data_IF_763654192163
#
_entry.id   IF_763654192163
#
_cell.length_a   1.000
_cell.length_b   1.000
_cell.length_c   1.000
_cell.angle_alpha   90.00
_cell.angle_beta   90.00
_cell.angle_gamma   90.00
#
_symmetry.space_group_name_H-M   'P 1'
#
loop_
_entity.id
_entity.type
_entity.pdbx_description
1 polymer ?
#
# COMPACT_ATOMS: atom_id res chain seq x y z
N UNK A 1 -8.67 11.26 -11.11
CA UNK A 1 -7.39 12.40 -11.71
C UNK A 1 -6.59 11.90 -10.85
N UNK A 2 -6.52 11.78 -9.52
CA UNK A 2 -4.91 11.38 -9.15
C UNK A 2 -4.09 10.40 -9.72
N UNK A 3 -4.84 9.25 -10.08
CA UNK A 3 -3.69 8.18 -10.70
C UNK A 3 -3.24 9.26 -12.38
N UNK A 4 -3.89 9.74 -13.18
CA UNK A 4 -3.20 10.41 -13.62
C UNK A 4 -2.20 11.37 -13.49
N UNK A 5 -2.22 11.85 -12.61
CA UNK A 5 -1.42 13.04 -11.71
C UNK A 5 -0.39 12.27 -11.25
N UNK A 6 -0.04 10.60 -10.47
CA UNK A 6 1.04 10.17 -10.43
C UNK A 6 1.99 10.77 -10.14
N UNK A 7 2.59 10.78 -11.37
CA UNK A 7 4.06 11.48 -11.65
C UNK A 7 4.54 12.75 -10.82
N UNK A 8 3.80 13.19 -11.11
CA UNK A 8 3.67 14.59 -10.18
C UNK A 8 3.75 14.54 -8.68
N UNK A 9 2.56 13.91 -8.49
CA UNK A 9 1.83 13.82 -6.55
C UNK A 9 3.39 13.13 -5.93
N UNK A 10 4.21 11.86 -6.35
CA UNK A 10 4.99 11.14 -6.28
C UNK A 10 6.23 12.28 -6.21
N UNK A 11 6.40 13.49 -6.34
CA UNK A 11 7.83 14.61 -6.43
C UNK A 11 7.63 14.80 -5.17
N UNK A 12 6.33 14.99 -4.42
CA UNK A 12 6.38 15.44 -3.45
C UNK A 12 6.34 14.42 -2.35
N UNK A 13 6.20 13.58 -2.08
CA UNK A 13 7.16 12.86 -1.57
C UNK A 13 8.23 12.72 -0.83
N UNK A 14 9.05 13.01 -1.48
CA UNK A 14 10.31 13.68 -0.92
C UNK A 14 10.37 14.56 0.14
N UNK A 15 9.38 15.60 -0.65
CA UNK A 15 9.29 16.66 0.25
C UNK A 15 8.97 16.52 1.76
N UNK A 16 7.68 15.99 1.72
CA UNK A 16 6.97 15.53 2.45
C UNK A 16 7.29 15.02 3.63
N UNK A 17 8.28 13.72 3.04
CA UNK A 17 8.98 12.63 4.08
C UNK A 17 10.01 12.76 4.48
N UNK A 18 10.51 14.33 4.14
CA UNK A 18 12.14 14.42 4.52
C UNK A 18 11.64 15.48 6.06
N UNK A 19 10.19 15.46 6.07
CA UNK A 19 9.10 16.37 6.87
C UNK A 19 8.26 15.70 8.13
N UNK A 20 8.28 14.27 7.54
CA UNK A 20 7.43 13.62 7.61
C UNK A 20 6.55 12.69 9.08
N UNK A 21 7.22 13.20 10.08
CA UNK A 21 7.87 12.83 11.37
C UNK A 21 6.62 14.61 12.09
N UNK A 22 7.31 15.14 11.13
CA UNK A 22 6.41 16.66 11.62
C UNK A 22 5.27 17.11 11.16
N UNK A 23 4.55 16.75 10.13
CA UNK A 23 3.27 16.58 9.66
C UNK A 23 2.25 15.49 9.77
N UNK A 24 2.85 14.07 9.36
CA UNK A 24 1.68 13.07 10.13
C UNK A 24 1.50 13.47 11.51
N UNK A 25 2.49 13.33 12.33
CA UNK A 25 2.28 13.26 14.20
C UNK A 25 1.89 14.55 14.32
N UNK A 26 1.86 15.67 13.62
CA UNK A 26 1.46 16.35 13.87
C UNK A 26 1.03 17.37 13.05
N UNK A 27 -0.70 17.80 12.63
CA UNK A 27 -0.62 18.19 11.28
C UNK A 27 -0.47 19.70 11.40
N UNK A 28 0.25 19.71 10.53
CA UNK A 28 1.48 21.64 10.14
C UNK A 28 0.43 22.09 9.15
N UNK A 29 0.25 23.13 9.08
CA UNK A 29 0.17 24.25 7.64
C UNK A 29 1.12 23.72 6.69
N UNK A 30 0.89 23.65 5.29
CA UNK A 30 1.94 23.49 4.32
C UNK A 30 1.60 24.06 3.16
N UNK A 31 2.26 24.15 2.26
CA UNK A 31 1.89 24.78 0.69
C UNK A 31 3.42 24.43 0.28
N UNK A 32 2.79 23.84 -1.03
CA UNK A 32 4.00 22.49 -2.08
C UNK A 32 3.53 23.06 -3.61
N UNK A 33 4.61 23.42 -4.55
CA UNK A 33 4.15 24.15 -5.58
C UNK A 33 5.19 23.32 -6.64
N UNK A 34 4.28 22.73 -7.37
CA UNK A 34 5.72 21.88 -8.77
C UNK A 34 5.18 21.91 -9.69
N UNK A 35 5.78 22.48 -10.65
CA UNK A 35 5.20 22.79 -12.51
C UNK A 35 3.73 22.84 -12.27
N UNK A 36 2.80 22.34 -12.42
CA UNK A 36 1.19 22.13 -12.76
C UNK A 36 0.94 21.47 -11.77
N UNK A 37 1.12 21.17 -10.53
CA UNK A 37 0.62 20.85 -9.50
C UNK A 37 0.82 21.56 -7.81
N UNK A 38 0.27 21.71 -7.58
CA UNK A 38 0.35 22.36 -6.01
C UNK A 38 -0.50 21.76 -5.11
N UNK A 39 -0.19 21.68 -3.91
CA UNK A 39 -0.80 21.27 -2.71
C UNK A 39 -0.90 22.13 -1.16
N UNK A 40 -2.09 22.25 -0.62
CA UNK A 40 -1.92 23.29 0.58
C UNK A 40 -2.61 22.35 1.62
N UNK A 41 -1.83 22.69 2.87
CA UNK A 41 -3.30 22.19 4.16
C UNK A 41 -3.06 23.70 4.87
N UNK A 42 -4.33 24.10 5.54
CA UNK A 42 -4.26 25.33 5.92
C UNK A 42 -4.41 25.00 7.60
N UNK A 43 -4.26 26.21 8.57
CA UNK A 43 -4.11 25.88 10.14
C UNK A 43 -5.25 25.34 10.59
N UNK A 44 -6.71 25.26 9.50
CA UNK A 44 -8.28 24.94 10.08
C UNK A 44 -8.01 23.42 9.56
N UNK A 45 -7.17 22.53 9.17
CA UNK A 45 -6.91 21.63 8.34
C UNK A 45 -8.09 21.38 6.94
N UNK A 46 -8.20 22.92 6.41
CA UNK A 46 -8.93 22.96 4.73
C UNK A 46 -7.40 22.13 4.19
N UNK A 47 -7.75 21.28 3.13
CA UNK A 47 -6.54 20.84 1.60
C UNK A 47 -7.01 21.34 0.64
N UNK A 48 -6.31 21.60 -0.18
CA UNK A 48 -6.31 21.95 -1.33
C UNK A 48 -5.09 21.43 -2.35
N UNK A 49 -5.71 21.05 -3.54
CA UNK A 49 -5.42 20.21 -4.75
C UNK A 49 -5.14 20.89 -5.85
N UNK A 50 -4.25 21.95 -6.27
CA UNK A 50 -4.74 22.05 -7.65
C UNK A 50 -3.54 21.27 -8.82
N UNK A 51 -4.25 20.80 -9.91
CA UNK A 51 -3.84 19.87 -10.93
C UNK A 51 -4.31 20.63 -12.39
N UNK A 52 -3.42 21.30 -12.64
CA UNK A 52 -3.49 22.58 -13.69
C UNK A 52 -4.87 23.24 -13.83
N UNK A 53 -5.96 23.15 -14.43
CA UNK A 53 -7.38 23.52 -14.12
C UNK A 53 -8.41 23.42 -13.49
N UNK A 54 -7.64 21.71 -12.55
CA UNK A 54 -8.48 21.20 -11.48
C UNK A 54 -8.30 21.76 -10.52
N UNK A 55 -9.06 22.18 -9.48
CA UNK A 55 -9.00 22.45 -8.28
C UNK A 55 -9.76 21.50 -7.57
N UNK A 56 -9.33 20.85 -6.17
CA UNK A 56 -9.60 20.05 -5.84
C UNK A 56 -10.07 20.50 -4.14
N UNK A 57 -10.58 21.17 -3.29
CA UNK A 57 -10.86 21.53 -1.84
C UNK A 57 -11.73 21.00 -0.82
N UNK A 58 -11.02 20.53 0.17
CA UNK A 58 -11.25 19.45 1.49
C UNK A 58 -11.96 20.67 2.85
N UNK A 59 -12.78 20.47 3.34
CA UNK A 59 -13.05 21.32 4.41
C UNK A 59 -12.34 20.87 6.02
N UNK A 60 -12.32 19.65 5.69
CA UNK A 60 -10.63 19.57 7.26
C UNK A 60 -10.22 18.11 6.69
N UNK A 61 -8.74 17.63 6.75
CA UNK A 61 -8.36 16.83 6.36
C UNK A 61 -6.99 16.82 6.93
N UNK A 62 -7.07 16.59 8.08
CA UNK A 62 -5.90 16.87 9.23
C UNK A 62 -4.96 15.65 8.64
N UNK A 63 -5.01 14.51 8.13
CA UNK A 63 -3.92 13.16 7.07
C UNK A 63 -3.79 13.53 6.35
N UNK A 64 -4.02 14.63 5.39
CA UNK A 64 -3.35 14.83 4.19
C UNK A 64 -1.90 14.60 3.89
N UNK A 65 -1.06 15.29 4.61
CA UNK A 65 0.47 14.83 4.06
C UNK A 65 0.72 13.21 4.18
N UNK A 66 -0.27 12.58 5.18
CA UNK A 66 -0.26 11.14 5.00
C UNK A 66 -1.20 10.58 3.77
N UNK A 67 -2.20 11.13 3.26
CA UNK A 67 -2.45 10.75 2.14
C UNK A 67 -1.24 10.98 0.41
N UNK A 68 -1.02 12.30 0.64
CA UNK A 68 -0.17 12.59 -0.07
C UNK A 68 1.14 12.13 -0.47
N UNK A 69 1.60 10.99 0.93
CA UNK A 69 2.65 9.89 0.47
C UNK A 69 2.45 8.76 0.30
N UNK A 70 1.40 8.70 0.13
CA UNK A 70 0.71 7.03 -0.18
C UNK A 70 -0.07 6.58 -0.17
N UNK A 71 -1.04 6.98 0.93
CA UNK A 71 -2.59 6.57 1.22
C UNK A 71 -3.47 6.62 -0.29
N UNK A 72 -3.32 7.86 -1.16
CA UNK A 72 -4.17 8.17 -2.26
C UNK A 72 -4.07 6.62 -3.07
N UNK A 73 -2.79 5.76 -3.28
CA UNK A 73 -2.99 4.99 -3.93
C UNK A 73 -3.46 3.33 -3.21
N UNK A 74 -3.49 3.57 -2.19
CA UNK A 74 -4.14 2.28 -1.29
C UNK A 74 -5.86 2.57 -1.71
N UNK A 75 -6.39 3.79 -0.95
CA UNK A 75 -7.71 4.19 -1.32
C UNK A 75 -8.07 3.67 -3.01
N UNK A 76 -7.47 4.69 -3.61
CA UNK A 76 -7.54 4.27 -5.12
C UNK A 76 -7.53 2.75 -5.53
N UNK A 77 -6.83 2.05 -4.88
CA UNK A 77 -6.55 0.65 -5.51
C UNK A 77 -7.93 0.39 -4.74
N UNK A 78 -7.94 -0.01 -3.65
CA UNK A 78 -9.16 -0.39 -2.87
C UNK A 78 -10.67 -0.14 -3.67
N UNK A 79 -10.82 1.30 -4.10
CA UNK A 79 -12.16 1.51 -4.83
C UNK A 79 -12.12 0.78 -6.32
N UNK A 80 -10.95 0.92 -6.89
CA UNK A 80 -10.73 -0.57 -8.56
C UNK A 80 -10.81 -1.62 -7.74
N UNK A 81 -10.89 -2.02 -6.50
CA UNK A 81 -11.06 -3.75 -6.34
C UNK A 81 -12.87 -3.82 -5.86
N UNK A 82 -13.30 -2.54 -5.87
CA UNK A 82 -14.83 -2.67 -5.18
C UNK A 82 -15.53 -3.66 -6.34
N UNK A 83 -16.08 -3.33 -7.82
CA UNK A 83 -16.16 -4.43 -8.61
C UNK A 83 -16.19 -5.85 -8.93
N UNK A 84 -14.92 -6.13 -8.13
CA UNK A 84 -15.09 -7.48 -8.29
C UNK A 84 -15.42 -8.14 -7.17
N UNK A 85 -15.66 -7.26 -5.94
CA UNK A 85 -16.56 -7.93 -4.91
C UNK A 85 -18.11 -7.94 -5.02
N UNK A 86 -18.38 -6.96 -6.00
CA UNK A 86 -19.72 -6.98 -6.75
C UNK A 86 -20.19 -8.32 -7.70
N UNK A 87 -18.94 -8.47 -8.39
CA UNK A 87 -18.97 -10.01 -9.08
C UNK A 87 -18.99 -10.95 -8.24
N UNK A 88 -18.18 -10.86 -6.99
CA UNK A 88 -18.06 -11.77 -6.07
C UNK A 88 -16.81 -12.80 -6.52
N UNK A 89 -16.01 -12.27 -6.79
CA UNK A 89 -14.42 -12.65 -6.90
C UNK A 89 -13.64 -12.54 -6.03
N UNK A 90 -14.09 -11.57 -5.23
CA UNK A 90 -13.51 -10.85 -3.61
C UNK A 90 -14.83 -11.20 -2.71
N UNK A 91 -14.75 -11.73 -2.03
CA UNK A 91 -15.32 -12.62 -1.32
C UNK A 91 -15.54 -11.62 0.33
N UNK A 92 -14.21 -10.87 0.93
CA UNK A 92 -13.96 -9.63 1.90
C UNK A 92 -12.89 -9.21 1.35
N UNK A 93 -12.77 -7.25 1.92
CA UNK A 93 -12.20 -6.87 0.98
C UNK A 93 -12.37 -5.43 1.87
N UNK A 94 -10.90 -5.35 2.14
CA UNK A 94 -10.48 -4.56 3.76
C UNK A 94 -9.34 -3.13 2.93
N UNK A 95 -8.83 -2.01 3.81
CA UNK A 95 -8.29 -1.35 3.24
C UNK A 95 -7.14 -0.67 4.98
N UNK A 96 -6.16 -0.51 4.94
CA UNK A 96 -5.67 -0.04 6.50
C UNK A 96 -5.78 -1.03 7.22
N UNK A 97 -6.34 -2.56 7.24
CA UNK A 97 -6.29 -3.49 8.36
C UNK A 97 -5.13 -3.55 8.98
N UNK A 98 -4.97 -3.27 10.31
CA UNK A 98 -4.53 -3.10 11.32
C UNK A 98 -4.59 -5.00 11.88
N UNK A 99 -3.57 -5.59 12.32
CA UNK A 99 -3.12 -6.87 12.45
C UNK A 99 -2.02 -7.31 13.67
N UNK A 100 -2.26 -7.60 15.18
CA UNK A 100 -1.50 -8.04 15.46
C UNK A 100 -1.24 -9.36 15.92
N UNK A 101 0.61 -9.66 16.38
CA UNK A 101 0.51 -10.72 16.61
C UNK A 101 0.38 -11.46 17.73
N UNK A 102 -0.57 -13.14 17.26
CA UNK A 102 -0.71 -13.21 18.96
C UNK A 102 0.10 -13.61 19.70
N UNK A 103 0.16 -13.13 21.15
CA UNK A 103 0.53 -13.71 22.42
C UNK A 103 0.32 -15.47 22.41
N UNK A 104 0.61 -16.66 22.14
CA UNK A 104 0.32 -17.11 22.67
C UNK A 104 1.73 -18.06 23.59
N UNK A 105 1.69 -19.02 24.52
CA UNK A 105 1.59 -18.77 25.75
C UNK A 105 3.21 -19.97 25.28
N UNK A 106 4.61 -19.25 25.65
CA UNK A 106 5.95 -20.09 25.57
C UNK A 106 6.25 -21.38 25.25
N UNK A 107 5.65 -22.09 23.88
CA UNK A 107 6.31 -23.28 23.57
C UNK A 107 8.05 -22.97 22.50
N UNK A 108 9.09 -23.47 23.13
CA UNK A 108 10.59 -22.93 22.40
C UNK A 108 10.76 -22.93 21.21
N UNK A 109 9.77 -23.72 20.23
CA UNK A 109 9.80 -23.69 19.15
C UNK A 109 9.25 -22.13 18.32
N UNK A 110 8.54 -21.49 18.98
CA UNK A 110 7.80 -20.68 18.46
C UNK A 110 8.52 -19.35 18.53
N UNK A 111 9.69 -18.99 19.52
CA UNK A 111 10.57 -18.24 19.86
C UNK A 111 11.48 -17.86 19.11
N UNK A 112 12.00 -18.54 18.15
CA UNK A 112 13.17 -18.43 17.11
C UNK A 112 12.48 -17.09 16.19
N UNK A 113 11.25 -17.98 15.55
CA UNK A 113 10.59 -17.57 14.64
C UNK A 113 10.07 -16.33 14.72
N UNK A 114 9.51 -16.22 16.30
CA UNK A 114 8.83 -14.73 16.31
C UNK A 114 9.91 -14.09 16.79
N UNK A 115 11.38 -13.99 17.25
CA UNK A 115 12.46 -12.88 17.44
C UNK A 115 12.63 -12.75 16.29
N UNK A 116 12.85 -13.56 15.05
CA UNK A 116 12.96 -12.81 13.73
C UNK A 116 11.96 -12.29 12.81
N UNK A 117 10.51 -12.59 13.04
CA UNK A 117 9.22 -11.59 12.79
C UNK A 117 9.27 -10.30 13.66
N UNK A 118 9.85 -10.32 14.87
CA UNK A 118 9.99 -8.47 15.50
C UNK A 118 10.81 -7.98 15.09
N UNK A 119 11.87 -8.46 14.67
CA UNK A 119 13.45 -7.89 14.09
C UNK A 119 12.88 -7.41 12.50
N UNK A 120 12.27 -8.50 11.51
CA UNK A 120 11.58 -8.19 10.85
C UNK A 120 10.57 -6.60 10.39
N UNK A 121 9.76 -7.61 11.26
CA UNK A 121 8.18 -6.14 11.28
C UNK A 121 8.30 -5.29 11.96
N UNK A 122 8.96 -5.04 13.02
CA UNK A 122 9.00 -4.29 13.89
C UNK A 122 7.96 -3.96 15.19
N UNK A 123 7.10 -3.15 15.37
CA UNK A 123 6.13 -2.96 16.54
C UNK A 123 5.14 -4.25 16.58
N UNK A 124 4.69 -4.54 17.54
CA UNK A 124 3.09 -5.81 17.87
C UNK A 124 2.23 -5.38 16.34
N UNK A 125 2.00 -4.21 16.52
CA UNK A 125 0.78 -4.11 14.93
C UNK A 125 1.88 -3.73 13.63
N UNK A 126 1.07 -4.58 12.88
CA UNK A 126 1.35 -4.39 11.11
C UNK A 126 0.00 -3.67 10.48
N UNK A 127 -0.10 -2.76 9.78
CA UNK A 127 -0.99 -2.14 9.14
C UNK A 127 -0.52 -3.19 7.26
N UNK A 128 -1.87 -3.76 6.79
CA UNK A 128 -2.13 -4.42 5.66
C UNK A 128 -2.71 -3.24 4.75
N UNK A 129 -2.32 -2.93 3.55
CA UNK A 129 -2.53 -1.57 2.64
C UNK A 129 -3.97 -1.96 2.46
N UNK A 130 -3.85 -3.19 1.75
CA UNK A 130 -5.34 -3.79 1.31
C UNK A 130 -5.09 -5.10 1.29
N UNK A 131 -6.46 -5.97 2.18
CA UNK A 131 -6.27 -7.63 2.28
C UNK A 131 -7.62 -7.67 1.81
N UNK A 132 -8.05 -8.98 1.19
CA UNK A 132 -8.83 -9.61 0.81
C UNK A 132 -8.98 -11.00 0.17
N UNK A 133 -9.86 -11.72 0.39
CA UNK A 133 -9.89 -13.08 0.17
C UNK A 133 -11.05 -13.53 -0.87
N UNK A 134 -10.47 -14.65 -1.68
CA UNK A 134 -11.64 -14.96 -2.48
C UNK A 134 -12.24 -16.27 -2.13
N UNK A 135 -12.10 -16.17 -1.26
CA UNK A 135 -13.01 -17.45 -0.55
C UNK A 135 -11.95 -18.54 0.01
N UNK A 136 -10.80 -19.01 -0.78
CA UNK A 136 -9.90 -19.89 -0.34
C UNK A 136 -8.66 -19.30 0.13
N UNK A 137 -8.22 -18.36 -0.41
CA UNK A 137 -6.92 -17.51 -0.17
C UNK A 137 -6.67 -16.40 0.61
N UNK A 138 -5.50 -16.14 1.47
CA UNK A 138 -5.44 -14.68 1.97
C UNK A 138 -4.65 -13.50 0.71
N UNK A 139 -5.29 -12.74 0.52
CA UNK A 139 -4.28 -11.71 -0.46
C UNK A 139 -3.73 -10.98 0.56
N UNK A 140 -2.61 -10.05 0.27
CA UNK A 140 -2.49 -8.56 0.50
C UNK A 140 -1.51 -7.97 -0.61
N UNK A 141 -2.18 -6.71 -0.65
CA UNK A 141 -1.69 -5.90 -1.56
C UNK A 141 -0.84 -4.95 -0.60
N UNK A 142 0.29 -4.86 -0.84
CA UNK A 142 1.49 -3.26 -0.46
C UNK A 142 1.38 -2.77 -1.24
N UNK A 143 0.98 -1.03 -1.26
CA UNK A 143 0.94 0.00 -2.17
C UNK A 143 1.92 0.53 -2.00
N UNK A 144 2.83 1.09 -3.24
CA UNK A 144 3.87 1.87 -3.01
C UNK A 144 3.66 2.39 -4.54
N UNK A 145 3.38 4.02 -3.86
CA UNK A 145 3.36 5.42 -4.94
C UNK A 145 4.84 5.92 -5.35
N UNK A 146 5.89 5.84 -4.17
CA UNK A 146 7.04 5.86 -4.36
C UNK A 146 8.15 4.42 -4.81
N UNK A 147 9.33 4.78 -4.60
CA UNK A 147 11.02 3.75 -4.75
C UNK A 147 10.53 2.43 -4.29
N UNK A 148 10.17 1.23 -4.59
CA UNK A 148 10.37 -0.39 -4.02
C UNK A 148 12.19 -0.54 -3.45
N UNK A 149 11.76 -0.89 -2.49
CA UNK A 149 13.39 -1.24 -2.27
C UNK A 149 13.53 -2.98 -1.53
N UNK A 150 14.71 -3.82 -1.40
CA UNK A 150 14.41 -5.22 -0.64
C UNK A 150 13.64 -4.92 0.88
N UNK A 151 13.72 -4.39 1.42
CA UNK A 151 12.65 -4.39 2.49
C UNK A 151 11.62 -4.55 2.50
N UNK A 152 10.93 -3.51 1.42
CA UNK A 152 9.21 -3.86 1.20
C UNK A 152 9.41 -5.22 0.33
N UNK A 153 10.01 -6.07 -0.34
CA UNK A 153 9.89 -7.15 -0.77
C UNK A 153 9.86 -8.11 0.65
N UNK A 154 10.42 -8.20 1.25
CA UNK A 154 10.59 -9.54 2.22
C UNK A 154 10.47 -8.74 3.22
N UNK A 155 9.32 -7.92 4.22
CA UNK A 155 8.45 -7.72 5.16
C UNK A 155 7.05 -7.82 4.05
N UNK A 156 6.58 -7.77 3.30
CA UNK A 156 5.46 -8.23 2.52
C UNK A 156 5.69 -9.73 2.55
N UNK A 157 6.63 -10.63 1.76
CA UNK A 157 6.61 -12.08 2.05
C UNK A 157 6.30 -12.49 3.25
N UNK A 158 7.13 -12.07 4.61
CA UNK A 158 6.72 -12.25 5.89
C UNK A 158 5.55 -12.32 6.39
N UNK A 159 4.81 -11.28 5.87
CA UNK A 159 3.74 -11.09 6.65
C UNK A 159 2.49 -12.11 6.27
N UNK A 160 2.53 -12.25 4.60
CA UNK A 160 1.90 -12.82 3.68
C UNK A 160 2.15 -14.63 4.31
N UNK A 161 3.10 -14.76 4.58
CA UNK A 161 3.36 -16.24 4.83
C UNK A 161 2.92 -16.70 6.56
N UNK A 162 3.19 -15.08 7.30
CA UNK A 162 2.56 -15.56 8.46
C UNK A 162 0.85 -15.31 8.86
N UNK A 163 0.30 -14.51 8.31
CA UNK A 163 -0.86 -14.77 8.36
C UNK A 163 -1.88 -15.68 7.43
N UNK A 164 -1.27 -15.74 5.98
CA UNK A 164 -2.08 -16.26 4.83
C UNK A 164 -1.60 -17.77 4.74
N UNK A 165 -0.24 -18.30 5.57
CA UNK A 165 0.39 -19.60 5.01
C UNK A 165 1.06 -19.79 4.40
N UNK A 166 1.10 -21.15 3.73
CA UNK A 166 1.40 -21.35 2.01
C UNK A 166 0.62 -21.19 1.20
N UNK A 167 -0.71 -20.97 1.21
CA UNK A 167 -1.74 -20.75 0.19
C UNK A 167 -1.92 -18.90 0.31
N UNK A 168 -1.22 -18.46 1.11
CA UNK A 168 -1.41 -16.56 1.37
C UNK A 168 -0.44 -16.67 0.19
N UNK A 169 -1.02 -15.07 -0.60
CA UNK A 169 -0.64 -14.11 -1.69
C UNK A 169 -0.20 -12.68 -1.47
N UNK A 170 1.20 -12.39 -1.83
CA UNK A 170 1.57 -10.89 -1.96
C UNK A 170 1.09 -10.50 -3.33
N UNK A 171 0.84 -9.30 -2.93
CA UNK A 171 0.64 -8.55 -4.35
C UNK A 171 1.54 -7.40 -4.38
N UNK A 172 2.85 -7.06 -4.72
CA UNK A 172 3.35 -5.49 -4.78
C UNK A 172 3.01 -4.72 -5.87
N UNK A 173 1.97 -3.59 -5.30
CA UNK A 173 1.18 -2.89 -6.70
C UNK A 173 1.92 -1.29 -6.48
N UNK A 174 2.46 -0.93 -7.65
CA UNK A 174 3.46 0.17 -7.66
C UNK A 174 3.58 0.73 -8.69
N UNK A 175 3.57 2.30 -8.58
CA UNK A 175 2.89 3.38 -9.48
C UNK A 175 4.17 3.47 -10.40
N UNK A 176 5.10 2.83 -9.92
CA UNK A 176 6.60 2.88 -11.55
C UNK A 176 7.28 1.28 -10.89
N UNK A 177 7.62 0.72 -12.36
CA UNK A 177 8.11 -0.23 -12.33
C UNK A 177 9.57 -0.59 -11.52
N UNK A 178 9.86 -1.29 -10.45
CA UNK A 178 11.13 -1.53 -10.04
C UNK A 178 12.22 -1.48 -10.82
N UNK A 179 13.09 -0.34 -10.59
CA UNK A 179 14.60 0.02 -11.49
C UNK A 179 15.21 -1.16 -10.87
N UNK A 180 15.22 -1.14 -10.08
CA UNK A 180 16.69 -2.28 -9.46
C UNK A 180 16.57 -3.32 -9.39
N UNK A 181 17.62 -3.70 -10.12
CA UNK A 181 17.67 -5.64 -10.67
C UNK A 181 17.79 -6.16 -9.39
N UNK A 182 18.11 -6.29 -7.88
CA UNK A 182 18.49 -6.80 -6.85
C UNK A 182 16.69 -7.05 -6.49
N UNK A 183 16.04 -5.95 -6.34
CA UNK A 183 14.69 -5.79 -5.63
C UNK A 183 13.94 -6.68 -6.97
N UNK A 184 13.97 -6.65 -8.59
CA UNK A 184 13.09 -7.07 -8.86
C UNK A 184 13.53 -8.99 -9.28
N UNK A 185 14.89 -9.28 -9.16
CA UNK A 185 15.27 -10.72 -8.77
C UNK A 185 15.10 -11.63 -7.60
N UNK A 186 14.30 -10.74 -6.77
CA UNK A 186 13.77 -10.83 -5.12
C UNK A 186 12.00 -11.19 -5.86
N UNK A 187 11.52 -10.48 -6.14
CA UNK A 187 10.13 -10.37 -6.48
C UNK A 187 10.38 -11.82 -7.60
N UNK A 188 11.21 -11.96 -8.23
CA UNK A 188 10.93 -13.46 -9.63
C UNK A 188 11.26 -14.69 -8.30
N UNK A 189 12.28 -14.02 -7.83
CA UNK A 189 12.42 -15.68 -7.28
C UNK A 189 11.81 -15.88 -6.01
N UNK A 190 10.64 -15.20 -5.87
CA UNK A 190 9.74 -14.94 -4.67
C UNK A 190 8.07 -16.05 -5.42
N UNK A 191 7.79 -17.40 -4.50
CA UNK A 191 6.55 -18.25 -5.14
C UNK A 191 5.36 -17.61 -4.85
N UNK A 192 5.29 -16.84 -3.88
CA UNK A 192 3.91 -16.36 -3.25
C UNK A 192 3.48 -15.02 -3.65
N UNK A 193 4.66 -14.08 -3.93
CA UNK A 193 4.57 -13.02 -4.30
C UNK A 193 4.71 -12.35 -5.55
N UNK A 194 3.45 -11.60 -6.00
CA UNK A 194 3.81 -11.03 -7.29
C UNK A 194 3.89 -9.20 -7.57
N UNK A 195 4.79 -9.20 -8.40
CA UNK A 195 4.77 -7.38 -8.85
C UNK A 195 3.63 -6.97 -9.60
N UNK A 196 2.91 -6.19 -9.82
CA UNK A 196 2.20 -5.08 -10.66
C UNK A 196 1.91 -3.66 -10.34
N UNK A 197 2.42 -2.88 -11.81
CA UNK A 197 2.85 -1.77 -12.01
C UNK A 197 2.97 -0.84 -12.94
N UNK A 198 3.16 0.21 -13.28
CA UNK A 198 2.92 1.40 -14.37
C UNK A 198 1.32 1.19 -14.57
N UNK A 199 1.33 1.46 -16.15
CA UNK A 199 0.04 2.05 -16.52
C UNK A 199 -0.84 0.44 -16.73
N UNK A 200 -0.68 -0.28 -16.58
CA UNK A 200 -0.85 -1.85 -16.73
C UNK A 200 -1.54 -2.17 -15.23
N UNK A 201 -1.54 -1.63 -14.29
CA UNK A 201 -1.06 -2.28 -13.06
C UNK A 201 -2.88 -2.83 -12.51
N UNK A 202 -3.70 -1.99 -12.74
CA UNK A 202 -5.27 -2.73 -12.32
C UNK A 202 -5.29 -3.83 -13.98
N UNK A 203 -5.57 -3.61 -14.44
CA UNK A 203 -5.51 -4.69 -15.77
C UNK A 203 -4.55 -5.87 -15.36
N UNK A 204 -3.55 -5.99 -14.66
CA UNK A 204 -2.71 -6.89 -14.43
C UNK A 204 -3.56 -7.66 -12.56
N UNK A 205 -4.33 -6.63 -12.23
CA UNK A 205 -4.42 -7.30 -10.91
C UNK A 205 -5.95 -7.74 -10.96
N UNK A 206 -6.60 -7.26 -11.72
CA UNK A 206 -7.65 -7.69 -12.25
C UNK A 206 -7.54 -8.97 -12.75
N UNK A 207 -6.94 -9.20 -13.68
CA UNK A 207 -6.45 -10.53 -14.67
C UNK A 207 -5.98 -12.08 -13.55
N UNK A 208 -5.16 -11.30 -12.39
CA UNK A 208 -4.85 -11.97 -11.09
C UNK A 208 -5.74 -12.99 -10.71
N UNK A 209 -6.69 -11.99 -10.17
CA UNK A 209 -8.17 -12.10 -9.44
C UNK A 209 -8.94 -12.71 -10.05
N UNK A 210 -9.13 -12.75 -10.97
CA UNK A 210 -9.75 -13.54 -11.97
C UNK A 210 -9.72 -14.95 -12.36
N UNK A 211 -7.75 -15.56 -12.40
CA UNK A 211 -7.74 -16.57 -12.74
C UNK A 211 -7.37 -17.35 -10.99
N UNK A 212 -7.28 -16.60 -10.30
CA UNK A 212 -7.56 -17.28 -8.91
C UNK A 212 -8.98 -17.52 -8.36
N UNK A 213 -9.87 -16.88 -8.78
CA UNK A 213 -11.22 -16.95 -8.65
C UNK A 213 -12.18 -17.83 -9.74
N UNK A 214 -11.47 -18.57 -10.65
CA UNK A 214 -11.94 -19.32 -11.49
C UNK A 214 -12.36 -20.44 -11.04
N UNK A 215 -12.13 -21.64 -9.71
CA UNK A 215 -12.94 -22.14 -8.90
C UNK A 215 -13.81 -22.03 -8.71
N UNK A 216 -15.20 -22.31 -9.50
CA UNK A 216 -16.44 -22.58 -9.38
C UNK A 216 -17.03 -23.76 -9.38
#
# INVERSE_FOLDING_TARGET
ELWKGRSKISKFYKELSKHGSKYNDNPKPFSFSKNDISVKLSALNEAEIHMGLNVFQFKYWPNFAHYLCGGWLEEYTYLRLQPLVKKGWIKDLRIGLEVSFKEDPPDNVSLGYREQLSSLLGDTYQELDIAFTDGRRLYVIECKAGNVNSEHVMKLQNIVRYFGGIEGRAILASCFYPQNKVVRKKIDDSKNLQAVSGNNLFQQLESMIQSGGSHR
#
